data_IF_434765575683
#
_entry.id   IF_434765575683
#
_cell.length_a   1.000
_cell.length_b   1.000
_cell.length_c   1.000
_cell.angle_alpha   90.00
_cell.angle_beta   90.00
_cell.angle_gamma   90.00
#
_symmetry.space_group_name_H-M   'P 1'
#
loop_
_entity.id
_entity.type
_entity.pdbx_description
1 polymer ?
#
# COMPACT_ATOMS: atom_id res chain seq x y z
N UNK A 1 -5.42 -11.00 0.97
CA UNK A 1 -3.81 -10.75 0.64
C UNK A 1 -3.25 -11.11 2.25
N UNK A 2 -2.26 -11.55 2.56
CA UNK A 2 -1.60 -11.75 3.90
C UNK A 2 -0.97 -10.47 4.59
N UNK A 3 -1.29 -10.40 6.02
CA UNK A 3 -0.80 -9.06 6.61
C UNK A 3 0.43 -8.58 6.06
N UNK A 4 1.89 -9.65 5.76
CA UNK A 4 2.96 -9.62 5.44
C UNK A 4 3.01 -9.03 4.07
N UNK A 5 2.67 -9.27 3.44
CA UNK A 5 2.25 -8.60 2.30
C UNK A 5 2.08 -7.17 2.18
N UNK A 6 0.90 -6.74 2.73
CA UNK A 6 0.43 -5.36 3.14
C UNK A 6 1.23 -4.51 4.01
N UNK A 7 2.13 -4.87 4.73
CA UNK A 7 3.46 -4.35 5.57
C UNK A 7 4.25 -4.04 4.99
N UNK A 8 4.47 -4.76 3.57
CA UNK A 8 5.59 -4.76 3.05
C UNK A 8 5.46 -4.28 1.50
N UNK A 9 3.94 -3.76 1.18
CA UNK A 9 3.70 -3.00 -0.09
C UNK A 9 3.71 -1.36 -0.38
N UNK A 10 4.41 -1.08 -0.84
CA UNK A 10 4.83 0.12 -1.58
C UNK A 10 4.22 0.84 -2.18
N UNK A 11 3.93 2.51 -2.06
CA UNK A 11 3.13 3.20 -3.19
C UNK A 11 3.20 2.73 -5.22
N UNK A 12 4.17 2.88 -5.30
CA UNK A 12 4.04 2.19 -6.57
C UNK A 12 3.99 1.00 -6.98
N UNK A 13 3.32 -0.10 -5.70
CA UNK A 13 2.81 -1.27 -5.83
C UNK A 13 1.52 -1.16 -6.23
N UNK A 14 0.79 0.18 -6.06
CA UNK A 14 -0.58 -0.13 -6.16
C UNK A 14 -1.11 0.97 -7.21
N UNK A 15 -1.77 0.39 -8.33
CA UNK A 15 -2.09 0.89 -9.57
C UNK A 15 -4.16 1.58 -9.29
N UNK A 16 -4.19 2.79 -8.35
CA UNK A 16 -5.88 2.89 -7.77
C UNK A 16 -6.24 3.29 -9.01
N UNK A 17 -5.79 3.64 -10.01
CA UNK A 17 -6.77 4.13 -11.23
C UNK A 17 -7.14 2.31 -12.37
N UNK A 18 -6.47 1.59 -12.25
CA UNK A 18 -7.02 0.49 -12.58
C UNK A 18 -7.60 -0.52 -11.68
N UNK A 19 -7.24 -0.33 -10.28
CA UNK A 19 -8.06 -0.83 -9.12
C UNK A 19 -6.92 -2.04 -9.23
N UNK A 20 -5.60 -2.34 -9.20
CA UNK A 20 -4.84 -3.34 -9.15
C UNK A 20 -3.00 -2.69 -8.23
N UNK A 21 -3.37 -4.20 -7.55
CA UNK A 21 -1.89 -3.98 -6.25
C UNK A 21 -1.46 -5.10 -7.19
N UNK A 22 0.18 -4.99 -6.70
CA UNK A 22 1.18 -5.43 -7.42
C UNK A 22 1.61 -6.17 -6.03
N UNK A 23 1.28 -7.39 -5.50
CA UNK A 23 2.18 -8.19 -4.38
C UNK A 23 3.97 -8.74 -4.91
N UNK A 24 4.29 -7.54 -4.42
CA UNK A 24 5.93 -8.34 -4.83
C UNK A 24 6.44 -9.75 -3.86
N UNK A 25 7.08 -10.71 -3.70
CA UNK A 25 7.86 -11.13 -2.83
C UNK A 25 6.90 -12.42 -2.06
N UNK A 26 6.07 -12.53 -2.94
CA UNK A 26 5.54 -13.90 -1.39
C UNK A 26 6.40 -14.87 -1.02
N UNK A 27 5.82 -15.74 -0.04
CA UNK A 27 7.07 -16.80 0.43
C UNK A 27 7.50 -17.24 -0.53
N UNK A 28 7.40 -17.18 -1.43
CA UNK A 28 8.08 -18.16 -2.39
C UNK A 28 8.72 -17.46 -3.86
N UNK A 29 8.90 -15.97 -3.50
CA UNK A 29 9.43 -15.28 -4.63
C UNK A 29 8.51 -14.70 -5.89
N UNK A 30 7.22 -15.48 -6.31
CA UNK A 30 6.40 -14.96 -7.03
C UNK A 30 5.50 -13.67 -6.58
N UNK A 31 5.75 -13.03 -7.54
CA UNK A 31 4.84 -11.94 -7.66
C UNK A 31 3.27 -11.80 -7.88
N UNK A 32 2.19 -11.12 -7.39
CA UNK A 32 1.12 -11.66 -8.34
C UNK A 32 -0.02 -10.27 -8.46
N UNK A 33 -0.82 -9.88 -9.15
CA UNK A 33 -1.61 -9.15 -9.27
C UNK A 33 -2.71 -9.35 -9.04
N UNK A 34 -3.49 -8.56 -8.09
CA UNK A 34 -4.90 -7.93 -7.52
C UNK A 34 -5.46 -7.91 -7.76
N UNK A 35 -7.12 -7.82 -8.47
CA UNK A 35 -7.97 -6.92 -9.09
C UNK A 35 -8.63 -6.11 -7.64
N UNK A 36 -8.33 -5.07 -7.22
CA UNK A 36 -9.30 -4.41 -6.02
C UNK A 36 -10.85 -4.26 -6.00
N UNK A 37 -12.10 -4.67 -5.45
CA UNK A 37 -13.28 -3.77 -5.67
C UNK A 37 -13.25 -2.65 -5.40
N UNK A 38 -14.06 -1.93 -6.10
CA UNK A 38 -14.09 -0.49 -6.26
C UNK A 38 -13.89 0.44 -4.98
N UNK A 39 -15.17 -0.26 -3.79
CA UNK A 39 -14.81 0.46 -2.64
C UNK A 39 -13.70 0.32 -1.83
N UNK A 40 -13.14 -1.09 -2.18
CA UNK A 40 -11.51 -0.84 -1.64
C UNK A 40 -10.47 -0.07 -2.68
N UNK A 41 -10.46 0.11 -3.91
CA UNK A 41 -9.67 1.32 -4.25
C UNK A 41 -10.25 2.87 -3.79
N UNK A 42 -11.28 3.19 -3.56
CA UNK A 42 -11.53 4.48 -2.84
C UNK A 42 -11.10 4.40 -1.67
N UNK A 43 -10.95 3.44 -0.47
CA UNK A 43 -10.89 3.41 0.92
C UNK A 43 -9.35 3.59 0.68
N UNK A 44 -8.52 2.54 -0.09
CA UNK A 44 -7.16 3.27 -0.45
C UNK A 44 -7.05 4.39 -1.20
N UNK A 45 -7.26 4.95 -1.51
CA UNK A 45 -7.16 6.51 -2.65
C UNK A 45 -7.59 7.42 -1.26
N UNK A 46 -8.25 7.57 -0.55
CA UNK A 46 -8.58 8.14 0.57
C UNK A 46 -7.37 7.97 1.37
N UNK A 47 -7.07 6.96 2.14
CA UNK A 47 -6.03 6.69 2.84
C UNK A 47 -4.44 7.84 2.61
N UNK A 48 -4.11 7.08 1.41
CA UNK A 48 -3.16 7.67 0.62
C UNK A 48 -3.10 9.20 0.75
N UNK A 49 -4.04 9.76 -0.05
CA UNK A 49 -4.61 11.59 0.41
C UNK A 49 -4.16 11.77 1.72
N UNK A 50 -4.83 11.27 2.66
CA UNK A 50 -4.61 11.65 4.06
C UNK A 50 -3.01 11.26 4.14
N UNK A 51 -2.96 10.35 4.51
CA UNK A 51 -1.37 10.42 4.82
C UNK A 51 0.10 11.27 3.75
N UNK A 52 -0.44 11.77 2.40
CA UNK A 52 0.20 12.69 1.83
C UNK A 52 -0.15 14.15 2.76
N UNK A 53 -0.91 14.62 3.33
CA UNK A 53 -1.26 15.57 4.14
C UNK A 53 0.15 15.78 4.94
N UNK A 54 0.58 14.51 6.17
CA UNK A 54 1.26 14.53 7.25
C UNK A 54 2.85 14.46 6.73
N UNK A 55 2.90 13.61 5.86
CA UNK A 55 4.34 13.41 5.48
C UNK A 55 4.41 12.92 3.89
N UNK A 56 5.39 13.84 3.67
CA UNK A 56 6.28 13.86 2.06
C UNK A 56 6.15 12.13 1.85
N UNK A 57 5.81 11.69 0.53
CA UNK A 57 5.77 10.29 0.29
C UNK A 57 6.07 9.66 -1.07
N UNK A 58 7.39 9.28 -1.43
CA UNK A 58 7.51 8.53 -2.02
C UNK A 58 7.53 7.30 -2.67
N UNK A 59 7.65 7.08 -4.03
CA UNK A 59 6.89 5.82 -4.57
C UNK A 59 7.68 4.41 -3.86
N UNK A 60 8.62 4.25 -3.67
CA UNK A 60 9.35 3.77 -2.72
C UNK A 60 8.95 3.28 -1.23
N UNK A 61 8.16 4.40 -0.58
CA UNK A 61 7.94 4.09 0.65
C UNK A 61 6.68 3.36 1.04
N UNK A 62 6.65 2.73 1.95
CA UNK A 62 5.90 2.03 2.29
C UNK A 62 3.97 3.10 2.58
N UNK A 63 3.16 1.62 1.41
CA UNK A 63 2.00 2.25 1.67
C UNK A 63 0.96 2.41 3.13
N UNK A 64 1.18 2.00 3.97
CA UNK A 64 0.74 1.88 5.02
C UNK A 64 1.65 2.55 6.01
N UNK A 65 1.78 3.37 6.62
CA UNK A 65 2.39 3.84 7.89
C UNK A 65 1.70 4.28 8.66
N UNK A 66 2.76 3.75 10.24
CA UNK A 66 2.43 4.06 11.73
C UNK A 66 2.48 5.78 11.95
N UNK A 67 1.53 6.44 12.27
CA UNK A 67 1.80 7.76 13.43
C UNK A 67 2.43 7.31 14.43
N UNK A 68 3.01 6.35 15.11
CA UNK A 68 3.35 5.94 16.48
C UNK A 68 4.69 6.11 15.79
N UNK A 69 5.35 7.46 16.19
CA UNK A 69 6.71 7.83 17.11
C UNK A 69 7.11 7.20 18.28
N UNK A 70 8.25 6.16 18.11
CA UNK A 70 9.14 5.05 19.07
C UNK A 70 8.90 6.11 20.54
N UNK A 71 7.56 6.11 21.47
CA UNK A 71 7.90 7.09 23.19
C UNK A 71 9.27 5.70 23.32
N UNK A 72 10.33 6.58 23.77
CA UNK A 72 11.19 5.97 24.28
C UNK A 72 11.11 6.49 25.89
#
# INVERSE_FOLDING_TARGET
>A
MRISEALSLRISDVDLRRSILIIRRTKFGKSRSIVLHPSTSKALHQYLNQRKLTRAASDEDAYFSSDYAPMY
#
